data_IF_909810254781
#
_entry.id   IF_909810254781
#
_cell.length_a   1.000
_cell.length_b   1.000
_cell.length_c   1.000
_cell.angle_alpha   90.00
_cell.angle_beta   90.00
_cell.angle_gamma   90.00
#
_symmetry.space_group_name_H-M   'P 1'
#
loop_
_entity.id
_entity.type
_entity.pdbx_description
1 polymer ?
#
# COMPACT_ATOMS: atom_id res chain seq x y z
N UNK A 1 29.47 -74.57 -19.86
CA UNK A 1 27.95 -73.77 -19.67
C UNK A 1 28.58 -72.26 -18.91
N UNK A 2 27.89 -71.27 -19.79
CA UNK A 2 28.53 -69.96 -19.51
C UNK A 2 27.68 -68.83 -19.45
N UNK A 3 27.16 -68.40 -18.44
CA UNK A 3 26.53 -67.59 -17.49
C UNK A 3 27.53 -66.23 -17.59
N UNK A 4 27.55 -65.58 -18.66
CA UNK A 4 27.93 -64.31 -18.64
C UNK A 4 26.72 -63.11 -18.07
N UNK A 5 26.68 -62.55 -16.87
CA UNK A 5 25.13 -61.35 -16.55
C UNK A 5 26.00 -59.98 -16.82
N UNK A 6 25.37 -59.41 -18.17
CA UNK A 6 25.88 -57.90 -18.19
C UNK A 6 24.97 -57.10 -17.32
N UNK A 7 25.73 -56.55 -16.50
CA UNK A 7 25.09 -55.16 -15.69
C UNK A 7 25.06 -54.35 -16.52
N UNK A 8 24.38 -53.60 -16.96
CA UNK A 8 24.27 -51.81 -17.21
C UNK A 8 24.35 -51.16 -16.28
N UNK A 9 25.18 -50.30 -16.18
CA UNK A 9 25.21 -49.01 -15.49
C UNK A 9 24.40 -48.22 -16.45
N UNK A 10 23.52 -47.81 -15.67
CA UNK A 10 22.23 -46.95 -15.79
C UNK A 10 23.26 -45.20 -15.36
N UNK A 11 23.36 -44.78 -16.47
CA UNK A 11 23.97 -43.36 -16.31
C UNK A 11 22.81 -42.49 -16.01
N UNK A 12 22.15 -42.20 -15.38
CA UNK A 12 21.10 -40.80 -14.69
C UNK A 12 21.97 -39.73 -15.24
N UNK A 13 21.93 -38.99 -16.38
CA UNK A 13 22.45 -37.90 -16.89
C UNK A 13 21.45 -36.88 -17.27
N UNK A 14 20.38 -36.31 -16.65
CA UNK A 14 19.66 -35.68 -17.40
C UNK A 14 18.42 -35.27 -16.17
N UNK A 15 19.10 -33.84 -15.80
CA UNK A 15 17.33 -32.86 -15.06
C UNK A 15 18.47 -31.88 -14.09
N UNK A 16 19.49 -31.45 -14.30
CA UNK A 16 19.27 -30.07 -13.64
C UNK A 16 20.11 -28.93 -14.41
N UNK A 17 19.20 -28.84 -15.31
CA UNK A 17 19.46 -26.93 -15.69
C UNK A 17 17.73 -26.22 -16.20
N UNK A 18 18.18 -25.24 -15.54
CA UNK A 18 17.14 -24.06 -15.70
C UNK A 18 16.54 -24.14 -14.28
N UNK A 19 16.63 -24.26 -13.02
CA UNK A 19 16.09 -23.44 -11.86
C UNK A 19 16.64 -22.37 -11.13
N UNK A 20 17.94 -21.88 -11.34
CA UNK A 20 18.49 -20.77 -10.76
C UNK A 20 18.63 -19.63 -12.11
N UNK A 21 18.20 -18.73 -11.91
CA UNK A 21 18.22 -17.19 -12.13
C UNK A 21 16.86 -16.55 -12.76
N UNK A 22 16.11 -16.64 -11.29
CA UNK A 22 14.92 -15.66 -11.65
C UNK A 22 14.69 -15.14 -9.92
N UNK A 23 15.63 -13.99 -9.75
CA UNK A 23 15.76 -13.83 -8.54
C UNK A 23 14.14 -12.82 -8.56
N UNK A 24 12.81 -12.91 -8.28
CA UNK A 24 12.08 -12.28 -8.39
C UNK A 24 12.94 -10.88 -7.86
N UNK A 25 12.56 -9.52 -9.02
CA UNK A 25 12.99 -8.25 -8.99
C UNK A 25 11.41 -8.12 -7.66
N UNK A 26 11.52 -7.37 -6.36
CA UNK A 26 10.68 -7.94 -5.97
C UNK A 26 9.33 -7.04 -6.14
N UNK A 27 8.16 -7.14 -6.97
CA UNK A 27 7.68 -6.36 -7.91
C UNK A 27 7.39 -4.61 -6.70
N UNK A 28 7.50 -3.71 -7.11
CA UNK A 28 6.98 -2.44 -6.51
C UNK A 28 5.64 -2.63 -5.97
N UNK A 29 5.83 -2.89 -4.81
CA UNK A 29 3.69 -2.76 -4.21
C UNK A 29 3.32 -1.16 -4.56
N UNK A 30 1.77 -1.76 -4.97
CA UNK A 30 1.26 -0.49 -5.56
C UNK A 30 0.15 -0.23 -4.26
N UNK A 31 0.34 1.08 -3.89
CA UNK A 31 -1.00 1.21 -2.81
C UNK A 31 -2.12 1.71 -3.25
N UNK A 32 -3.32 0.92 -2.57
CA UNK A 32 -4.65 0.65 -3.19
C UNK A 32 -5.14 1.35 -2.06
N UNK A 33 -6.18 2.68 -2.50
CA UNK A 33 -7.43 3.14 -1.81
C UNK A 33 -8.44 2.46 -1.11
N UNK A 34 -8.57 2.19 0.09
CA UNK A 34 -10.21 1.31 0.14
C UNK A 34 -10.95 2.25 0.66
N UNK A 35 -12.07 2.18 0.10
CA UNK A 35 -13.10 3.16 0.63
C UNK A 35 -14.97 1.93 0.58
N UNK A 36 -14.68 1.54 1.61
CA UNK A 36 -16.39 0.46 1.78
C UNK A 36 -17.49 0.72 2.65
N UNK A 37 -18.32 0.67 2.17
CA UNK A 37 -19.40 1.23 3.75
C UNK A 37 -20.53 0.30 3.61
N UNK A 38 -21.03 -0.42 4.65
CA UNK A 38 -21.90 -1.75 4.11
C UNK A 38 -23.08 -1.64 5.95
N UNK A 39 -23.91 -2.14 5.81
CA UNK A 39 -25.33 -1.71 6.88
C UNK A 39 -25.54 -3.06 7.03
N UNK A 40 -26.20 -3.55 8.43
CA UNK A 40 -27.16 -4.00 8.55
C UNK A 40 -28.16 -3.71 9.47
N UNK A 41 -29.45 -4.09 9.65
CA UNK A 41 -30.28 -2.86 10.01
C UNK A 41 -30.05 -1.48 10.34
N UNK A 42 -30.12 -1.40 11.47
CA UNK A 42 -29.89 -0.16 12.08
C UNK A 42 -28.08 0.36 12.13
N UNK A 43 -27.40 -0.99 11.99
CA UNK A 43 -26.07 -0.65 11.99
C UNK A 43 -24.91 -0.35 11.06
N UNK A 44 -24.21 0.59 11.09
CA UNK A 44 -23.27 1.03 9.90
C UNK A 44 -21.87 0.44 10.19
N UNK A 45 -21.25 0.15 9.18
CA UNK A 45 -19.55 -0.21 9.24
C UNK A 45 -19.21 0.67 8.00
N UNK A 46 -17.81 1.05 8.45
CA UNK A 46 -16.87 1.45 6.82
C UNK A 46 -15.27 1.30 7.24
N UNK A 47 -14.76 0.35 5.89
CA UNK A 47 -13.34 0.03 6.20
C UNK A 47 -12.53 1.54 4.84
N UNK A 48 -11.84 2.29 5.24
CA UNK A 48 -11.18 3.26 4.60
C UNK A 48 -9.59 3.30 4.97
N UNK A 49 -8.95 3.40 4.26
CA UNK A 49 -7.60 3.57 4.33
C UNK A 49 -6.85 3.22 2.89
N UNK A 50 -6.12 2.32 3.71
CA UNK A 50 -4.62 2.01 2.40
C UNK A 50 -3.97 0.41 2.43
N UNK A 51 -4.14 -0.30 1.54
CA UNK A 51 -2.82 -1.59 1.52
C UNK A 51 -2.63 -1.19 0.36
N UNK A 52 -1.71 -2.47 0.88
CA UNK A 52 0.13 -2.00 -0.45
C UNK A 52 0.16 -3.80 -1.26
N UNK A 53 0.31 -3.89 -2.51
CA UNK A 53 0.06 -4.85 -2.41
C UNK A 53 0.95 -4.94 -3.90
N UNK A 54 1.76 -5.53 -4.13
CA UNK A 54 2.54 -6.08 -5.32
C UNK A 54 1.40 -6.54 -6.77
N UNK A 55 1.82 -5.71 -7.70
CA UNK A 55 1.14 -6.49 -8.82
C UNK A 55 1.33 -7.98 -9.15
N UNK A 56 -0.06 -8.29 -9.25
CA UNK A 56 0.09 -9.65 -8.89
C UNK A 56 -1.49 -10.54 -9.30
N UNK A 57 -1.23 -11.96 -9.71
CA UNK A 57 -2.45 -12.64 -9.34
C UNK A 57 -1.84 -13.34 -8.06
N UNK A 58 -2.62 -13.86 -6.54
CA UNK A 58 -2.13 -14.44 -5.34
C UNK A 58 -3.17 -15.22 -5.46
N UNK A 59 -3.40 -16.88 -5.25
CA UNK A 59 -3.77 -17.75 -4.49
C UNK A 59 -3.18 -17.86 -3.45
N UNK A 60 -4.38 -17.52 -2.27
CA UNK A 60 -3.91 -17.75 -0.67
C UNK A 60 -4.93 -19.01 -0.63
N UNK A 61 -3.78 -19.94 0.20
CA UNK A 61 -4.71 -21.40 0.34
C UNK A 61 -4.89 -21.30 1.79
N UNK A 62 -4.96 -22.79 2.37
CA UNK A 62 -4.77 -22.92 3.60
C UNK A 62 -3.97 -23.27 4.57
N UNK A 63 -2.53 -23.07 3.95
CA UNK A 63 -1.60 -22.10 4.51
C UNK A 63 -1.09 -20.91 5.27
N UNK A 64 -2.11 -20.47 4.35
CA UNK A 64 -2.00 -18.56 4.19
C UNK A 64 -0.74 -18.37 3.76
N UNK A 65 -0.71 -19.10 2.52
CA UNK A 65 0.50 -18.84 1.68
C UNK A 65 0.21 -18.45 0.12
N UNK A 66 0.49 -18.01 -1.03
CA UNK A 66 1.64 -16.33 -0.53
C UNK A 66 0.78 -15.20 -0.02
N UNK A 67 1.61 -14.78 1.19
CA UNK A 67 0.43 -13.68 1.91
C UNK A 67 0.93 -12.23 0.83
N UNK A 68 -0.05 -11.84 -0.27
CA UNK A 68 1.10 -10.39 -0.98
C UNK A 68 0.52 -9.35 -0.41
N UNK A 69 0.20 -8.89 1.24
CA UNK A 69 -0.60 -7.48 1.46
C UNK A 69 1.04 -7.30 2.54
N UNK A 70 1.97 -6.02 1.93
CA UNK A 70 3.29 -5.51 2.52
C UNK A 70 3.15 -4.65 3.24
N UNK A 71 1.95 -4.32 3.58
CA UNK A 71 1.44 -2.64 4.32
C UNK A 71 -0.07 -3.12 4.70
N UNK A 72 -0.82 -2.59 5.65
CA UNK A 72 -2.03 -2.34 6.47
C UNK A 72 -2.12 -1.20 6.56
N UNK A 73 -3.14 -0.66 6.61
CA UNK A 73 -3.30 1.04 7.20
C UNK A 73 -4.54 1.19 7.39
N UNK A 74 -5.73 0.52 7.43
CA UNK A 74 -7.35 0.77 7.54
C UNK A 74 -7.49 1.34 8.59
N UNK A 75 -8.53 1.82 8.53
CA UNK A 75 -9.77 2.04 9.78
C UNK A 75 -11.19 1.71 9.36
N UNK A 76 -11.71 1.00 10.32
CA UNK A 76 -12.70 -0.06 10.16
C UNK A 76 -13.44 0.96 11.45
N UNK A 77 -14.66 1.61 11.10
CA UNK A 77 -15.56 2.16 12.21
C UNK A 77 -16.96 1.34 12.10
N UNK A 78 -17.62 1.46 13.33
CA UNK A 78 -18.66 0.86 13.68
C UNK A 78 -19.61 1.88 14.23
N UNK A 79 -20.76 2.13 13.69
CA UNK A 79 -21.77 3.13 14.51
C UNK A 79 -20.54 4.35 14.80
N UNK A 80 -19.91 5.01 14.38
CA UNK A 80 -18.93 6.03 14.51
C UNK A 80 -18.04 5.80 15.32
N UNK A 81 -17.74 4.45 15.70
CA UNK A 81 -16.50 3.96 16.79
C UNK A 81 -15.46 3.31 15.87
N UNK A 82 -14.09 4.04 15.56
CA UNK A 82 -13.21 3.18 15.22
C UNK A 82 -12.57 2.88 15.66
N UNK A 83 -11.75 1.77 14.65
CA UNK A 83 -10.41 0.37 15.10
C UNK A 83 -9.28 0.65 14.08
N UNK A 84 -8.50 0.70 14.48
CA UNK A 84 -7.27 0.43 13.20
C UNK A 84 -6.84 -1.01 13.57
N UNK A 85 -6.86 -1.31 11.65
CA UNK A 85 -6.53 -2.62 11.44
C UNK A 85 -5.22 -2.40 10.53
N UNK A 86 -4.28 -3.36 10.71
CA UNK A 86 -2.64 -2.83 10.11
C UNK A 86 -1.57 -4.24 9.65
N UNK A 87 -2.44 -5.28 10.17
CA UNK A 87 -2.15 -6.52 9.36
C UNK A 87 -3.16 -6.95 8.60
N UNK A 88 -3.00 -8.17 7.76
CA UNK A 88 -3.84 -9.03 6.89
C UNK A 88 -3.67 -10.56 7.56
N UNK A 89 -4.88 -10.70 7.82
CA UNK A 89 -4.76 -12.56 8.86
C UNK A 89 -5.43 -13.56 7.37
N UNK A 90 -4.20 -14.12 7.23
CA UNK A 90 -4.64 -15.22 5.62
C UNK A 90 -5.01 -16.58 6.35
N UNK A 91 -4.71 -16.43 7.60
CA UNK A 91 -4.94 -18.07 8.02
C UNK A 91 -6.38 -18.39 8.31
N UNK A 92 -7.41 -17.68 7.67
CA UNK A 92 -8.56 -18.22 7.57
C UNK A 92 -9.61 -19.63 6.56
N UNK A 93 -8.26 -19.85 5.68
CA UNK A 93 -8.96 -20.76 5.04
C UNK A 93 -8.73 -22.16 5.54
N UNK A 94 -10.03 -22.95 4.97
CA UNK A 94 -10.06 -24.41 4.91
C UNK A 94 -10.30 -25.43 4.23
N UNK A 95 -9.93 -26.47 4.29
CA UNK A 95 -9.61 -27.42 3.28
C UNK A 95 -9.21 -27.32 2.09
N UNK A 96 -9.94 -26.81 0.94
CA UNK A 96 -9.17 -26.85 -0.83
C UNK A 96 -9.59 -25.11 -0.95
N UNK A 97 -10.33 -24.44 0.12
CA UNK A 97 -10.78 -23.35 -0.33
C UNK A 97 -9.74 -22.31 -0.24
N UNK A 98 -9.72 -21.46 -1.17
CA UNK A 98 -9.11 -20.40 -1.96
C UNK A 98 -9.33 -18.82 -2.02
N UNK A 99 -8.68 -18.27 -1.46
CA UNK A 99 -8.82 -16.75 -1.66
C UNK A 99 -7.78 -16.35 -2.88
N UNK A 100 -8.16 -15.43 -3.74
CA UNK A 100 -8.11 -15.06 -4.49
C UNK A 100 -7.81 -13.69 -4.62
N UNK A 101 -6.13 -13.50 -5.01
CA UNK A 101 -6.06 -11.77 -4.86
C UNK A 101 -5.20 -11.56 -6.04
N UNK A 102 -6.18 -10.06 -7.55
CA UNK A 102 -5.65 -9.75 -8.03
C UNK A 102 -5.52 -8.15 -8.02
N UNK A 103 -4.22 -8.02 -7.74
CA UNK A 103 -3.74 -6.56 -7.83
C UNK A 103 -3.12 -6.32 -9.70
N UNK A 104 -3.60 -5.10 -9.64
CA UNK A 104 -2.91 -4.40 -11.46
C UNK A 104 -2.87 -2.87 -10.91
N UNK A 105 -2.69 -2.64 -11.86
CA UNK A 105 -2.12 -0.90 -11.62
C UNK A 105 -3.19 0.23 -11.54
N UNK A 106 -4.41 -0.41 -11.60
CA UNK A 106 -5.53 -0.03 -11.33
C UNK A 106 -6.42 -0.31 -9.85
N UNK A 107 -6.63 -1.40 -9.96
CA UNK A 107 -7.98 -1.97 -9.04
C UNK A 107 -6.82 -3.49 -8.45
N UNK A 108 -7.55 -3.29 -6.73
CA UNK A 108 -7.35 -4.45 -6.20
C UNK A 108 -8.37 -5.20 -5.85
N UNK A 109 -8.56 -6.82 -6.49
CA UNK A 109 -9.81 -7.46 -6.36
C UNK A 109 -10.04 -8.45 -5.78
N UNK A 110 -11.00 -8.75 -4.98
CA UNK A 110 -10.66 -10.25 -4.41
C UNK A 110 -11.49 -11.24 -5.15
N UNK A 111 -11.42 -12.66 -5.20
CA UNK A 111 -12.26 -13.50 -5.34
C UNK A 111 -12.31 -14.79 -4.28
N UNK A 112 -13.14 -16.12 -4.59
CA UNK A 112 -12.66 -17.06 -3.52
C UNK A 112 -12.74 -18.14 -4.73
N UNK A 113 -12.06 -18.81 -4.71
CA UNK A 113 -12.46 -20.47 -5.38
C UNK A 113 -12.80 -21.48 -5.02
N UNK A 114 -13.36 -22.70 -4.95
CA UNK A 114 -13.28 -24.36 -4.25
C UNK A 114 -13.95 -23.39 -2.67
N UNK A 115 -14.52 -22.79 -2.81
CA UNK A 115 -14.99 -22.16 -1.85
C UNK A 115 -16.69 -22.89 -1.25
N UNK A 116 -16.47 -23.52 0.06
CA UNK A 116 -18.31 -24.32 0.20
C UNK A 116 -18.32 -24.78 1.46
N UNK A 117 -19.18 -25.27 2.13
CA UNK A 117 -19.52 -25.87 3.52
C UNK A 117 -18.67 -26.88 3.68
N UNK A 118 -17.87 -26.49 4.48
CA UNK A 118 -16.27 -27.21 4.85
C UNK A 118 -15.05 -26.65 4.49
N UNK A 119 -14.80 -25.94 3.04
CA UNK A 119 -14.25 -24.92 2.76
C UNK A 119 -14.22 -23.63 2.69
N UNK A 120 -13.95 -23.11 3.87
CA UNK A 120 -14.12 -21.52 3.93
C UNK A 120 -12.94 -21.26 3.67
N UNK A 121 -12.82 -19.41 2.49
CA UNK A 121 -11.85 -19.00 1.63
C UNK A 121 -12.22 -17.50 2.01
N UNK A 122 -11.59 -16.90 3.30
CA UNK A 122 -11.71 -15.67 4.27
C UNK A 122 -10.47 -15.01 4.42
N UNK A 123 -10.59 -13.70 4.67
CA UNK A 123 -9.24 -13.09 4.53
C UNK A 123 -9.92 -11.77 5.53
N UNK A 124 -9.11 -11.89 7.15
CA UNK A 124 -9.16 -10.44 7.43
C UNK A 124 -8.05 -10.03 7.41
N UNK A 125 -8.57 -8.52 7.95
CA UNK A 125 -7.93 -7.60 8.22
C UNK A 125 -8.01 -7.05 9.76
N UNK A 126 -6.82 -7.43 10.49
CA UNK A 126 -7.11 -6.97 12.08
C UNK A 126 -5.69 -6.11 12.83
N UNK A 127 -6.32 -5.51 13.51
CA UNK A 127 -4.87 -5.01 14.94
C UNK A 127 -4.13 -6.45 15.03
N UNK A 128 -2.77 -6.09 14.76
CA UNK A 128 -1.27 -7.11 14.89
C UNK A 128 -1.30 -7.63 16.12
N UNK A 129 -1.77 -6.60 17.17
CA UNK A 129 -1.38 -6.85 18.55
C UNK A 129 -2.68 -7.89 19.39
N UNK A 130 -4.01 -7.65 18.36
CA UNK A 130 -4.77 -8.57 19.08
C UNK A 130 -5.34 -10.00 18.15
N UNK A 131 -5.08 -9.66 17.30
CA UNK A 131 -5.20 -10.72 15.72
C UNK A 131 -6.86 -10.56 15.73
N UNK A 132 -7.27 -11.76 15.78
CA UNK A 132 -8.26 -12.72 15.47
C UNK A 132 -9.02 -11.91 16.72
N UNK A 133 -8.92 -12.17 18.21
CA UNK A 133 -9.31 -11.92 19.01
C UNK A 133 -10.32 -10.24 19.11
N UNK A 134 -9.22 -9.61 18.52
CA UNK A 134 -10.20 -8.25 18.76
C UNK A 134 -10.77 -7.72 17.43
N UNK A 135 -11.50 -6.22 17.48
CA UNK A 135 -12.00 -5.79 16.13
C UNK A 135 -11.35 -5.89 15.04
N UNK A 136 -11.86 -6.77 13.58
CA UNK A 136 -11.48 -6.51 12.25
C UNK A 136 -12.84 -6.61 11.19
N UNK A 137 -12.07 -6.74 10.40
CA UNK A 137 -12.89 -6.87 8.77
C UNK A 137 -12.68 -8.43 8.36
N UNK A 138 -13.56 -9.02 8.00
CA UNK A 138 -13.71 -10.17 7.16
C UNK A 138 -14.21 -9.81 5.92
N UNK A 139 -13.99 -10.81 5.26
CA UNK A 139 -14.61 -10.95 4.01
C UNK A 139 -13.87 -12.35 2.84
N UNK A 140 -15.00 -12.92 2.46
CA UNK A 140 -14.53 -14.25 1.68
C UNK A 140 -15.88 -14.89 1.24
N UNK A 141 -15.61 -16.37 1.48
CA UNK A 141 -17.13 -17.32 1.17
C UNK A 141 -17.17 -18.26 2.21
N UNK A 142 -18.10 -18.29 3.07
CA UNK A 142 -18.20 -19.55 4.17
C UNK A 142 -19.38 -20.44 4.38
N UNK A 143 -19.54 -21.12 4.20
CA UNK A 143 -20.97 -22.04 4.14
C UNK A 143 -21.55 -21.94 2.62
N UNK A 144 -20.92 -21.77 1.96
CA UNK A 144 -21.44 -21.18 0.46
C UNK A 144 -22.18 -19.93 -0.14
N UNK A 145 -21.46 -18.94 1.08
CA UNK A 145 -22.37 -17.49 0.85
C UNK A 145 -20.97 -16.93 0.82
N UNK A 146 -20.99 -15.78 -0.18
CA UNK A 146 -19.91 -14.34 -0.06
C UNK A 146 -20.39 -13.68 0.82
N UNK A 147 -19.77 -12.99 1.96
CA UNK A 147 -20.03 -12.07 2.42
C UNK A 147 -18.84 -10.80 3.04
N UNK A 148 -19.10 -9.82 3.48
CA UNK A 148 -18.40 -9.05 3.99
C UNK A 148 -18.73 -8.43 5.89
N UNK A 149 -18.03 -8.49 6.73
CA UNK A 149 -18.40 -8.01 8.04
C UNK A 149 -17.45 -7.29 8.93
N UNK A 150 -17.89 -6.46 9.71
CA UNK A 150 -17.22 -5.94 10.95
C UNK A 150 -17.68 -6.77 12.26
N UNK A 151 -16.07 -8.10 12.54
CA UNK A 151 -16.47 -8.70 13.48
C UNK A 151 -15.62 -8.13 14.62
N UNK A 152 -16.01 -8.97 15.75
CA UNK A 152 -15.82 -8.30 17.07
C UNK A 152 -15.99 -6.85 17.37
N UNK A 153 -16.75 -6.16 16.60
CA UNK A 153 -16.65 -4.94 17.21
C UNK A 153 -18.05 -4.35 17.99
N UNK A 154 -18.83 -5.15 18.72
CA UNK A 154 -19.99 -4.90 19.23
C UNK A 154 -21.33 -3.67 18.65
N UNK A 155 -21.75 -3.88 18.22
CA UNK A 155 -22.53 -4.89 17.44
C UNK A 155 -21.50 -5.78 16.12
N UNK A 156 -21.28 -6.46 15.94
CA UNK A 156 -20.92 -6.92 14.24
C UNK A 156 -22.16 -6.68 13.22
N UNK A 157 -20.88 -6.33 12.25
CA UNK A 157 -22.23 -5.69 11.15
C UNK A 157 -21.88 -6.72 9.77
N UNK A 158 -23.25 -7.18 9.42
CA UNK A 158 -22.51 -8.48 8.10
C UNK A 158 -23.82 -8.10 6.94
N UNK A 159 -22.58 -8.14 5.92
CA UNK A 159 -24.02 -8.00 5.08
C UNK A 159 -23.17 -8.88 4.06
N UNK A 160 -24.19 -9.16 3.04
CA UNK A 160 -23.72 -10.13 1.72
C UNK A 160 -22.97 -9.72 0.65
N UNK A 161 -22.26 -10.08 0.09
CA UNK A 161 -21.24 -9.87 -1.21
C UNK A 161 -21.41 -10.75 -2.83
N UNK A 162 -21.89 -9.89 -3.29
CA UNK A 162 -21.07 -10.71 -4.83
C UNK A 162 -19.89 -10.27 -5.09
N UNK A 163 -18.92 -11.58 -5.24
CA UNK A 163 -16.99 -11.93 -5.80
C UNK A 163 -17.31 -12.50 -7.35
N UNK A 164 -16.92 -12.30 -7.92
CA UNK A 164 -15.31 -11.05 -7.67
C UNK A 164 -15.94 -9.58 -7.32
N UNK A 165 -14.73 -8.92 -6.48
CA UNK A 165 -15.63 -7.65 -5.85
C UNK A 165 -14.24 -7.10 -5.93
N UNK A 166 -14.07 -5.65 -6.78
CA UNK A 166 -13.30 -4.37 -6.33
C UNK A 166 -13.11 -3.96 -4.65
N UNK A 167 -11.77 -4.50 -4.33
CA UNK A 167 -11.84 -3.87 -2.58
C UNK A 167 -11.00 -2.46 -3.08
N UNK A 168 -10.22 -2.38 -3.86
CA UNK A 168 -9.67 -0.94 -3.42
C UNK A 168 -9.05 -0.34 -4.85
N UNK A 169 -9.00 0.82 -4.96
CA UNK A 169 -8.48 1.20 -6.52
C UNK A 169 -6.84 1.88 -6.29
N UNK A 170 -6.02 1.94 -7.00
CA UNK A 170 -4.44 2.52 -7.09
C UNK A 170 -4.70 3.91 -6.83
N UNK A 171 -3.79 4.21 -6.34
CA UNK A 171 -3.74 5.54 -5.52
C UNK A 171 -2.44 6.40 -6.97
N UNK A 172 -3.06 6.47 -7.61
CA UNK A 172 -2.35 7.40 -8.74
C UNK A 172 -1.45 8.78 -8.15
N UNK A 173 -0.57 8.84 -8.40
CA UNK A 173 0.34 9.80 -7.54
C UNK A 173 -0.12 10.87 -8.21
N UNK A 174 -1.19 11.78 -7.84
CA UNK A 174 -1.32 13.00 -8.92
C UNK A 174 0.24 13.62 -8.95
N UNK A 175 0.39 13.99 -10.16
CA UNK A 175 1.43 14.52 -10.61
C UNK A 175 1.16 16.13 -10.51
N UNK A 176 1.90 16.44 -9.98
CA UNK A 176 1.82 18.14 -9.12
C UNK A 176 2.66 18.82 -10.18
N UNK A 177 1.73 19.51 -10.79
CA UNK A 177 2.61 20.58 -11.68
C UNK A 177 3.56 21.30 -11.17
N UNK A 178 4.55 21.09 -11.26
CA UNK A 178 5.99 21.63 -11.01
C UNK A 178 5.64 23.08 -10.93
N UNK A 179 5.77 24.06 -9.71
CA UNK A 179 5.26 25.59 -9.79
C UNK A 179 6.15 25.66 -10.92
N UNK A 180 6.41 26.30 -11.83
CA UNK A 180 6.85 26.94 -13.51
C UNK A 180 7.79 28.46 -12.65
N UNK A 181 8.97 27.43 -12.16
CA UNK A 181 10.04 28.64 -11.88
C UNK A 181 10.38 29.07 -13.02
N UNK A 182 9.53 29.66 -13.96
CA UNK A 182 9.79 30.27 -15.30
C UNK A 182 9.43 31.85 -15.20
N UNK A 183 9.20 32.41 -13.99
CA UNK A 183 8.74 33.69 -13.96
C UNK A 183 9.29 34.12 -12.69
N UNK A 184 10.43 33.98 -12.55
CA UNK A 184 11.19 34.62 -10.83
C UNK A 184 13.07 34.91 -10.98
N UNK A 185 13.26 34.79 -12.22
CA UNK A 185 14.66 35.40 -12.65
C UNK A 185 14.91 36.26 -13.85
N UNK A 186 14.07 36.44 -14.50
CA UNK A 186 14.55 37.14 -16.11
C UNK A 186 13.90 38.85 -15.74
N UNK A 187 13.21 39.46 -14.90
CA UNK A 187 12.62 40.61 -15.23
C UNK A 187 13.50 41.39 -13.96
N UNK A 188 14.75 41.57 -14.06
CA UNK A 188 15.44 42.41 -13.05
C UNK A 188 16.50 43.52 -14.04
N UNK A 189 16.24 43.27 -15.17
CA UNK A 189 17.18 44.10 -16.25
C UNK A 189 16.94 44.85 -16.96
N UNK A 190 15.47 46.39 -16.39
CA UNK A 190 15.62 47.76 -17.11
C UNK A 190 14.91 48.74 -17.03
N UNK A 191 15.05 48.56 -15.17
CA UNK A 191 14.87 49.95 -14.48
C UNK A 191 15.82 50.07 -14.20
N UNK A 192 16.98 51.37 -14.72
CA UNK A 192 17.92 51.87 -13.85
C UNK A 192 18.84 52.85 -15.27
N UNK A 193 18.13 53.33 -16.52
CA UNK A 193 18.69 54.48 -17.07
C UNK A 193 18.11 55.44 -16.76
N UNK A 194 18.25 56.53 -15.97
CA UNK A 194 17.79 57.48 -15.87
C UNK A 194 17.77 58.46 -14.51
N UNK A 195 18.32 57.94 -13.40
CA UNK A 195 18.44 59.08 -12.02
C UNK A 195 19.92 59.94 -12.14
N UNK A 196 19.69 60.45 -12.85
CA UNK A 196 20.65 61.88 -12.54
C UNK A 196 20.68 62.67 -11.05
N UNK A 197 20.70 62.20 -10.08
CA UNK A 197 20.71 63.19 -8.71
C UNK A 197 22.17 63.60 -8.75
N UNK A 198 22.14 64.85 -9.42
CA UNK A 198 23.27 66.03 -9.22
C UNK A 198 23.05 66.27 -7.68
N UNK A 199 23.60 66.10 -6.88
CA UNK A 199 23.81 66.72 -5.38
C UNK A 199 24.94 66.95 -4.81
N UNK A 200 25.66 68.10 -5.04
CA UNK A 200 27.04 68.24 -4.69
C UNK A 200 28.01 68.12 -3.34
N UNK A 201 28.77 67.40 -3.43
CA UNK A 201 29.39 67.26 -2.51
C UNK A 201 30.16 68.64 -2.12
N UNK A 202 30.53 68.76 -0.62
CA UNK A 202 30.66 70.15 -0.14
C UNK A 202 32.09 69.69 0.53
N UNK A 203 32.85 70.33 0.10
CA UNK A 203 34.58 70.11 0.71
C UNK A 203 34.68 71.12 1.39
N UNK A 204 35.30 70.78 2.59
CA UNK A 204 36.08 71.36 3.51
C UNK A 204 35.89 70.43 5.50
N UNK A 205 37.01 70.43 5.47
CA UNK A 205 38.18 71.23 5.68
C UNK A 205 39.18 70.65 6.93
N UNK A 206 40.69 69.89 6.67
CA UNK A 206 41.35 69.01 7.62
C UNK A 206 41.80 70.62 8.70
N UNK A 207 42.00 70.62 9.94
CA UNK A 207 43.58 71.03 10.33
C UNK A 207 42.96 70.52 11.94
N UNK A 208 44.39 69.55 12.12
CA UNK A 208 45.35 70.20 13.81
C UNK A 208 44.82 70.41 14.39
N UNK A 209 44.49 70.12 15.92
CA UNK A 209 44.47 70.54 17.12
C UNK A 209 46.16 70.96 17.60
N UNK A 210 46.44 72.37 17.60
CA UNK A 210 48.10 72.27 19.21
C UNK A 210 47.11 73.23 19.83
N UNK A 211 47.76 73.12 21.09
CA UNK A 211 47.65 73.74 22.21
C UNK A 211 49.29 74.46 22.27
N UNK A 212 48.98 75.89 22.77
CA UNK A 212 49.28 76.27 24.44
C UNK A 212 48.62 77.25 24.88
N UNK A 213 48.97 77.39 26.21
CA UNK A 213 48.27 78.56 26.93
C UNK A 213 49.00 79.81 26.92
N UNK A 214 48.62 81.55 27.29
CA UNK A 214 49.15 82.28 28.04
C UNK A 214 48.08 82.83 28.03
N UNK A 215 47.49 83.85 29.13
CA UNK A 215 48.38 83.79 30.82
C UNK A 215 47.76 84.39 31.64
#
# INVERSE_FOLDING_TARGET
MIKNRLIPTLALAGATSLAAMLTPVAATAVTFTVNRSWSNGSNNASLVGTVDVPIGSYTINSTGTPNPFTNVNLTLTVNGNPFTLDAANTLLLSGTGQFLVNATSSTLTFNTANASAGNAAELAFVNSSTGLVGPGYLIGTNAGSSFEVAANTSPDVFAQLTLPVTFGTAQTAQQVPEPASLFGLGVLGTLGVGSTLKRKLKPSKSAEKETPKVG
#
